data_IF_176564370130
#
_entry.id   IF_176564370130
#
_cell.length_a   1.000
_cell.length_b   1.000
_cell.length_c   1.000
_cell.angle_alpha   90.00
_cell.angle_beta   90.00
_cell.angle_gamma   90.00
#
_symmetry.space_group_name_H-M   'P 1'
#
loop_
_entity.id
_entity.type
_entity.pdbx_description
1 polymer ?
#
# COMPACT_ATOMS: atom_id res chain seq x y z
N UNK A 1 5.62 -4.13 -18.71
CA UNK A 1 5.76 -4.77 -17.58
C UNK A 1 6.33 -3.91 -16.23
N UNK A 2 7.41 -3.86 -16.31
CA UNK A 2 8.57 -2.89 -15.36
C UNK A 2 8.15 -1.87 -14.41
N UNK A 3 6.80 -0.78 -15.01
CA UNK A 3 6.27 0.08 -14.92
C UNK A 3 5.42 0.13 -13.94
N UNK A 4 4.66 -0.98 -13.76
CA UNK A 4 3.67 -1.37 -12.77
C UNK A 4 4.24 -1.79 -11.74
N UNK A 5 4.74 -2.75 -11.57
CA UNK A 5 5.78 -3.06 -10.99
C UNK A 5 6.24 -2.27 -9.66
N UNK A 6 7.39 -1.26 -10.54
CA UNK A 6 7.97 -0.29 -9.98
C UNK A 6 6.63 1.17 -9.85
N UNK A 7 6.04 0.74 -10.29
CA UNK A 7 4.60 1.77 -8.91
C UNK A 7 4.13 1.48 -7.80
N UNK A 8 4.08 0.01 -8.04
CA UNK A 8 3.58 -0.59 -6.76
C UNK A 8 4.64 -0.65 -5.40
N UNK A 9 5.76 -0.53 -5.95
CA UNK A 9 6.77 -1.20 -4.98
C UNK A 9 7.39 0.65 -4.43
N UNK A 10 7.25 2.21 -5.40
CA UNK A 10 6.80 3.26 -4.88
C UNK A 10 5.91 3.26 -4.15
N UNK A 11 4.66 3.34 -4.28
CA UNK A 11 3.36 3.61 -3.97
C UNK A 11 3.65 2.47 -2.72
N UNK A 12 3.73 1.46 -2.04
CA UNK A 12 3.84 0.68 -0.85
C UNK A 12 5.09 1.26 0.03
N UNK A 13 6.60 1.75 -0.73
CA UNK A 13 7.07 2.89 0.25
C UNK A 13 6.80 3.69 0.91
N UNK A 14 6.12 4.39 -0.39
CA UNK A 14 5.17 5.31 0.41
C UNK A 14 4.18 5.57 1.69
N UNK A 15 3.52 4.50 1.50
CA UNK A 15 2.56 4.36 1.76
C UNK A 15 2.84 3.89 3.30
N UNK A 16 3.89 3.49 3.40
CA UNK A 16 4.62 2.80 5.36
C UNK A 16 5.01 4.40 5.77
N UNK A 17 5.49 5.24 4.70
CA UNK A 17 6.25 6.41 5.32
C UNK A 17 5.10 7.58 5.42
N UNK A 18 3.84 7.37 4.89
CA UNK A 18 2.71 7.80 4.86
C UNK A 18 2.21 7.94 6.40
N UNK A 19 1.72 6.19 6.68
CA UNK A 19 1.75 5.68 8.32
C UNK A 19 2.70 6.12 9.10
N UNK A 20 3.57 6.03 8.90
CA UNK A 20 4.56 6.52 9.78
C UNK A 20 4.88 7.90 10.16
N UNK A 21 4.56 8.55 9.54
CA UNK A 21 4.14 10.36 9.67
C UNK A 21 3.26 10.59 10.21
N UNK A 22 2.02 9.79 9.95
CA UNK A 22 0.98 9.99 10.34
C UNK A 22 0.47 9.29 11.78
N UNK A 23 1.25 8.30 12.14
CA UNK A 23 1.54 8.16 13.44
C UNK A 23 2.81 8.91 14.27
N UNK A 24 3.46 10.08 14.30
CA UNK A 24 4.44 10.65 14.51
C UNK A 24 3.77 11.89 14.49
N UNK A 25 2.43 12.73 13.97
CA UNK A 25 1.45 13.96 14.14
C UNK A 25 0.32 13.34 15.22
N UNK A 26 0.17 12.48 14.59
CA UNK A 26 -1.26 12.10 15.57
C UNK A 26 -0.87 11.49 16.67
N UNK A 27 0.01 10.66 16.95
CA UNK A 27 0.34 9.72 18.15
C UNK A 27 -0.66 8.39 18.29
N UNK A 28 -1.27 8.06 16.97
CA UNK A 28 -2.19 7.44 16.97
C UNK A 28 -1.88 6.05 16.56
N UNK A 29 -1.63 4.66 17.00
CA UNK A 29 -0.93 3.48 16.99
C UNK A 29 -1.74 2.78 15.48
N UNK A 30 -3.12 2.94 15.09
CA UNK A 30 -4.42 2.86 14.08
C UNK A 30 -3.56 3.31 12.65
N UNK A 31 -2.74 4.57 12.98
CA UNK A 31 -2.08 5.04 11.56
C UNK A 31 -0.82 4.48 11.26
N UNK A 32 -0.13 3.79 11.73
CA UNK A 32 1.33 3.12 11.52
C UNK A 32 0.68 1.78 11.24
N UNK A 33 -0.50 1.27 12.37
CA UNK A 33 -0.86 -0.38 11.51
C UNK A 33 -1.26 0.18 10.31
N UNK A 34 -1.82 0.44 9.81
CA UNK A 34 -3.02 0.75 8.37
C UNK A 34 -1.67 0.85 7.68
N UNK A 35 -1.07 1.92 7.64
CA UNK A 35 -0.32 2.36 6.77
C UNK A 35 1.36 1.27 6.96
N UNK A 36 2.04 0.45 7.96
CA UNK A 36 2.44 -0.80 7.49
C UNK A 36 1.87 -2.07 6.85
N UNK A 37 0.93 -2.17 7.29
CA UNK A 37 -0.06 -3.34 6.83
C UNK A 37 -0.28 -3.09 4.88
N UNK A 38 -0.46 -1.83 5.08
CA UNK A 38 -1.53 -2.06 3.61
C UNK A 38 -0.39 -1.57 2.94
N UNK A 39 1.07 -1.29 3.12
CA UNK A 39 1.73 -0.80 2.16
C UNK A 39 2.61 -2.38 2.28
N UNK A 40 2.84 -3.42 3.21
CA UNK A 40 3.70 -4.24 3.24
C UNK A 40 2.38 -5.12 1.93
N UNK A 41 1.70 -5.36 2.51
CA UNK A 41 0.75 -5.84 1.07
C UNK A 41 0.36 -5.34 -0.43
N UNK A 42 0.92 -4.05 -0.22
CA UNK A 42 1.26 -3.42 -1.87
C UNK A 42 2.66 -3.78 -2.25
N UNK A 43 3.29 -4.36 -1.27
CA UNK A 43 4.89 -4.64 -1.87
C UNK A 43 4.69 -6.08 -2.34
N UNK A 44 3.68 -6.98 -1.86
CA UNK A 44 3.41 -8.21 -1.67
C UNK A 44 2.76 -8.86 -3.17
N UNK A 45 1.87 -7.37 -3.31
CA UNK A 45 1.18 -7.49 -4.68
C UNK A 45 1.87 -7.22 -6.07
N UNK A 46 3.24 -6.27 -5.68
CA UNK A 46 4.37 -6.25 -6.32
C UNK A 46 4.90 -7.18 -6.90
N UNK A 47 5.36 -8.32 -6.32
CA UNK A 47 5.94 -9.67 -6.60
C UNK A 47 5.12 -10.54 -6.57
N UNK A 48 3.70 -10.67 -6.83
CA UNK A 48 2.74 -11.46 -7.36
C UNK A 48 2.53 -11.12 -9.26
N UNK A 49 2.86 -9.67 -9.36
CA UNK A 49 2.69 -9.53 -10.65
C UNK A 49 3.77 -10.43 -11.71
N UNK A 50 4.76 -10.86 -11.66
CA UNK A 50 5.35 -11.49 -12.43
C UNK A 50 4.63 -12.65 -13.10
N UNK A 51 3.79 -13.58 -12.25
CA UNK A 51 3.39 -14.90 -12.03
C UNK A 51 1.69 -14.80 -11.79
N UNK A 52 1.51 -14.00 -11.39
CA UNK A 52 -0.04 -13.70 -10.78
C UNK A 52 -0.72 -12.34 -11.12
N UNK A 53 -0.56 -11.92 -12.64
CA UNK A 53 -0.89 -10.80 -12.76
C UNK A 53 -2.11 -10.26 -12.45
N UNK A 54 -3.27 -11.11 -12.84
CA UNK A 54 -4.83 -11.07 -12.27
C UNK A 54 -4.64 -10.62 -10.45
N UNK A 55 -4.29 -11.17 -9.78
CA UNK A 55 -4.27 -11.36 -8.82
C UNK A 55 -3.74 -10.62 -8.01
N UNK A 56 -2.11 -9.85 -8.81
CA UNK A 56 -1.37 -9.05 -7.99
C UNK A 56 -2.17 -7.34 -8.37
N UNK A 57 -2.54 -7.21 -9.95
CA UNK A 57 -3.61 -6.51 -9.67
C UNK A 57 -4.82 -6.14 -8.91
N UNK A 58 -5.89 -7.24 -8.53
CA UNK A 58 -6.48 -7.08 -8.13
C UNK A 58 -6.36 -6.91 -6.29
N UNK A 59 -5.42 -7.06 -5.86
CA UNK A 59 -4.89 -6.92 -4.38
C UNK A 59 -4.74 -5.65 -4.51
N UNK A 60 -3.68 -5.11 -5.32
CA UNK A 60 -3.07 -3.59 -5.64
C UNK A 60 -4.21 -2.79 -5.53
N UNK A 61 -5.31 -2.96 -6.40
CA UNK A 61 -6.60 -2.60 -6.48
C UNK A 61 -7.74 -1.81 -4.98
N UNK A 62 -7.77 -3.30 -4.82
CA UNK A 62 -8.32 -3.29 -3.10
C UNK A 62 -7.78 -2.66 -1.99
N UNK A 63 -6.57 -2.70 -2.05
CA UNK A 63 -5.79 -2.21 -0.98
C UNK A 63 -5.78 -0.51 -0.91
N UNK A 64 -5.01 -0.41 -2.13
CA UNK A 64 -5.79 1.56 -2.67
C UNK A 64 -6.81 1.73 -2.38
N UNK A 65 -8.03 1.04 -2.67
CA UNK A 65 -9.02 1.68 -2.30
C UNK A 65 -9.96 1.79 -1.05
N UNK A 66 -9.06 0.46 0.17
CA UNK A 66 -9.56 0.59 1.20
C UNK A 66 -8.52 1.58 1.80
N UNK A 67 -7.32 2.24 1.39
CA UNK A 67 -6.89 3.32 1.85
C UNK A 67 -7.40 4.77 1.50
N UNK A 68 -7.59 4.87 0.02
CA UNK A 68 -8.93 5.97 -0.22
C UNK A 68 -9.86 6.13 0.62
N UNK A 69 -10.78 5.06 1.32
CA UNK A 69 -11.81 4.62 1.77
C UNK A 69 -11.68 5.38 2.96
N UNK A 70 -10.57 5.15 3.91
CA UNK A 70 -10.04 5.26 5.05
C UNK A 70 -9.35 6.98 5.24
N UNK A 71 -8.75 7.18 4.19
CA UNK A 71 -8.28 8.95 4.59
C UNK A 71 -8.62 10.00 3.37
N UNK A 72 -9.82 9.86 2.35
CA UNK A 72 -10.30 10.41 1.64
C UNK A 72 -11.73 10.74 2.69
N UNK A 73 -11.91 11.95 3.12
CA UNK A 73 -13.07 12.23 3.29
C UNK A 73 -14.34 12.57 2.75
#
# INVERSE_FOLDING_TARGET
MGATKIYFIIFGVLTIAGGIIGYVKAGSLPSIIAGSITGLLLLIAALLLPEHRAIGLATAFVISLLLAAQFIP
#
